data_IF_970813545571
#
_entry.id   IF_970813545571
#
_cell.length_a   1.000
_cell.length_b   1.000
_cell.length_c   1.000
_cell.angle_alpha   90.00
_cell.angle_beta   90.00
_cell.angle_gamma   90.00
#
_symmetry.space_group_name_H-M   'P 1'
#
loop_
_entity.id
_entity.type
_entity.pdbx_description
1 polymer ?
#
# COMPACT_ATOMS: atom_id res chain seq x y z
N UNK A 1 -5.13 28.01 21.10
CA UNK A 1 -6.12 28.71 21.33
C UNK A 1 -5.52 29.90 21.73
N UNK A 2 -4.89 30.33 22.42
CA UNK A 2 -4.73 31.40 23.41
C UNK A 2 -4.39 32.44 22.06
N UNK A 3 -3.53 32.13 21.30
CA UNK A 3 -3.11 33.24 20.54
C UNK A 3 -3.92 33.49 19.09
N UNK A 4 -5.36 32.78 19.18
CA UNK A 4 -6.61 33.24 18.64
C UNK A 4 -7.21 33.88 18.83
N UNK A 5 -7.30 33.77 20.80
CA UNK A 5 -8.15 35.18 21.04
C UNK A 5 -6.98 36.23 21.49
N UNK A 6 -5.95 35.92 21.54
CA UNK A 6 -5.01 37.36 21.51
C UNK A 6 -5.31 38.13 19.74
N UNK A 7 -5.44 36.77 18.73
CA UNK A 7 -6.16 38.09 17.46
C UNK A 7 -6.94 38.58 17.39
N UNK A 8 -8.47 37.94 18.29
CA UNK A 8 -9.51 38.41 18.28
C UNK A 8 -9.36 40.11 19.29
N UNK A 9 -8.58 40.02 20.04
CA UNK A 9 -8.37 41.65 21.48
C UNK A 9 -9.27 40.62 22.50
N UNK A 10 -8.98 39.18 22.84
CA UNK A 10 -10.16 38.86 23.76
C UNK A 10 -9.04 38.31 24.84
N UNK A 11 -9.47 38.97 26.25
CA UNK A 11 -8.66 38.61 27.64
C UNK A 11 -8.97 36.65 27.77
N UNK A 12 -9.88 36.35 27.10
CA UNK A 12 -10.00 34.48 27.81
C UNK A 12 -10.36 34.05 26.13
N UNK A 13 -10.08 32.61 26.36
CA UNK A 13 -9.80 31.75 25.31
C UNK A 13 -11.46 30.99 25.34
N UNK A 14 -11.92 31.38 24.48
CA UNK A 14 -13.74 30.66 23.93
C UNK A 14 -13.02 29.60 23.14
N UNK A 15 -14.51 28.70 23.07
CA UNK A 15 -14.58 27.80 22.01
C UNK A 15 -14.57 27.46 20.80
N UNK A 16 -14.47 29.18 20.37
CA UNK A 16 -14.32 29.34 18.96
C UNK A 16 -12.24 29.30 18.26
N UNK A 17 -12.00 29.82 19.47
CA UNK A 17 -10.88 29.92 19.61
C UNK A 17 -9.89 28.37 19.36
N UNK A 18 -10.29 27.45 20.33
CA UNK A 18 -10.30 26.14 20.74
C UNK A 18 -10.12 25.40 19.37
N UNK A 19 -11.29 25.87 18.97
CA UNK A 19 -11.93 24.58 17.56
C UNK A 19 -10.88 25.08 16.29
N UNK A 20 -11.15 26.29 16.21
CA UNK A 20 -9.85 27.15 15.18
C UNK A 20 -8.66 26.56 15.55
N UNK A 21 -8.01 26.53 16.47
CA UNK A 21 -6.50 25.96 16.70
C UNK A 21 -6.28 24.43 16.72
N UNK A 22 -7.37 23.46 16.51
CA UNK A 22 -7.35 22.25 16.75
C UNK A 22 -7.42 22.08 14.58
N UNK A 23 -8.47 22.96 14.09
CA UNK A 23 -8.52 22.65 12.58
C UNK A 23 -7.26 22.80 12.14
N UNK A 24 -6.71 24.30 12.68
CA UNK A 24 -5.25 24.64 11.67
C UNK A 24 -4.47 23.86 12.02
N UNK A 25 -4.14 23.07 13.34
CA UNK A 25 -3.14 22.17 13.61
C UNK A 25 -3.46 20.96 12.66
N UNK A 26 -4.94 19.95 12.38
CA UNK A 26 -4.75 19.22 11.71
C UNK A 26 -4.62 19.68 10.25
N UNK A 27 -5.02 20.60 9.53
CA UNK A 27 -4.43 21.16 8.02
C UNK A 27 -3.07 21.11 8.31
N UNK A 28 -2.09 21.22 8.99
CA UNK A 28 -0.86 21.32 9.03
C UNK A 28 -0.17 19.80 8.95
N UNK A 29 -1.07 18.83 9.89
CA UNK A 29 -0.41 17.74 10.31
C UNK A 29 -0.95 16.57 9.08
N UNK A 30 -2.12 16.69 8.50
CA UNK A 30 -2.22 16.15 6.97
C UNK A 30 -2.04 16.50 5.88
N UNK A 31 -1.38 17.61 5.84
CA UNK A 31 -1.01 18.67 4.59
C UNK A 31 -0.06 17.45 3.85
N UNK A 32 0.31 16.32 4.57
CA UNK A 32 0.82 15.31 3.31
C UNK A 32 0.28 14.15 3.02
N UNK A 33 -0.92 14.19 3.34
CA UNK A 33 -2.07 13.10 3.20
C UNK A 33 -2.59 13.99 1.69
N UNK A 34 -3.16 15.28 1.74
CA UNK A 34 -4.15 16.16 1.04
C UNK A 34 -2.99 15.96 -0.34
N UNK A 35 -1.16 16.21 -0.14
CA UNK A 35 -0.38 16.43 -1.57
C UNK A 35 -0.89 15.30 -2.09
N UNK A 36 -0.63 14.25 -1.69
CA UNK A 36 -1.09 12.87 -1.98
C UNK A 36 -2.16 12.60 -2.83
N UNK A 37 -3.26 12.94 -2.08
CA UNK A 37 -4.67 13.00 -2.31
C UNK A 37 -4.37 13.58 -4.10
N UNK A 38 -3.78 14.66 -3.98
CA UNK A 38 -4.37 16.18 -5.23
C UNK A 38 -3.17 15.15 -6.19
N UNK A 39 -2.15 14.54 -6.16
CA UNK A 39 -1.20 13.92 -6.77
C UNK A 39 -2.04 12.61 -7.73
N UNK A 40 -3.12 11.95 -6.84
CA UNK A 40 -4.03 11.52 -7.79
C UNK A 40 -4.92 11.64 -8.52
N UNK A 41 -5.90 12.76 -7.64
CA UNK A 41 -6.79 13.54 -8.43
C UNK A 41 -6.40 14.26 -10.07
N UNK A 42 -4.96 14.47 -9.65
CA UNK A 42 -4.30 15.37 -10.95
C UNK A 42 -3.73 14.50 -11.98
N UNK A 43 -3.56 12.64 -11.80
CA UNK A 43 -3.17 12.14 -12.66
C UNK A 43 -1.23 11.78 -12.85
N UNK A 44 -1.02 12.02 -11.26
CA UNK A 44 0.47 12.54 -11.76
C UNK A 44 1.25 11.02 -10.47
N UNK A 45 0.11 10.51 -9.83
CA UNK A 45 0.08 9.23 -9.27
C UNK A 45 -1.01 8.06 -9.94
N UNK A 46 -0.93 7.60 -10.52
CA UNK A 46 -1.76 6.26 -11.27
C UNK A 46 -2.38 5.62 -10.56
N UNK A 47 -3.61 5.47 -9.83
CA UNK A 47 -4.33 4.46 -9.17
C UNK A 47 -5.74 4.59 -10.25
N UNK A 48 -6.10 3.53 -10.53
CA UNK A 48 -7.08 3.33 -11.11
C UNK A 48 -8.17 2.35 -10.58
N UNK A 49 -9.54 3.12 -10.58
CA UNK A 49 -11.05 2.51 -9.99
C UNK A 49 -11.74 1.90 -10.54
N UNK A 50 -11.79 1.87 -11.82
CA UNK A 50 -12.49 1.27 -12.80
C UNK A 50 -11.71 0.36 -13.77
N UNK A 51 -12.64 -0.68 -14.43
CA UNK A 51 -11.84 -1.13 -15.35
C UNK A 51 -11.62 -2.69 -14.34
N UNK A 52 -10.78 -3.72 -16.02
CA UNK A 52 -10.16 -4.83 -15.27
C UNK A 52 -9.09 -5.00 -16.21
N UNK A 53 -7.34 -5.44 -15.39
CA UNK A 53 -6.39 -5.52 -15.89
C UNK A 53 -5.72 -6.64 -15.30
N UNK A 54 -5.03 -7.04 -16.41
CA UNK A 54 -3.92 -8.85 -16.04
C UNK A 54 -2.74 -7.96 -15.15
N UNK A 55 -2.27 -8.45 -14.10
CA UNK A 55 -0.72 -8.21 -13.27
C UNK A 55 -0.81 -6.52 -13.20
N UNK A 56 -1.75 -6.24 -12.91
CA UNK A 56 -1.79 -5.36 -11.56
C UNK A 56 -3.19 -5.49 -10.57
N UNK A 57 -2.86 -4.76 -9.36
CA UNK A 57 -3.41 -4.61 -8.19
C UNK A 57 -3.64 -3.45 -7.27
N UNK A 58 -4.82 -2.94 -6.63
CA UNK A 58 -4.56 -1.81 -5.47
C UNK A 58 -4.32 -2.58 -4.40
N UNK A 59 -3.05 -2.25 -3.57
CA UNK A 59 -2.88 -2.23 -2.33
C UNK A 59 -2.81 -1.02 -1.48
N UNK A 60 -2.69 -1.95 0.03
CA UNK A 60 -3.31 -0.73 0.98
C UNK A 60 -2.11 -0.92 2.11
N UNK A 61 -1.53 0.45 2.43
CA UNK A 61 -0.65 0.49 3.10
C UNK A 61 -0.64 2.27 4.08
N UNK A 62 -0.15 1.93 5.08
CA UNK A 62 -0.16 3.21 6.63
C UNK A 62 0.93 3.94 6.20
N UNK A 63 0.70 5.59 5.96
CA UNK A 63 1.99 6.42 6.34
C UNK A 63 1.76 7.09 7.93
N UNK A 64 2.53 6.97 8.50
CA UNK A 64 3.01 8.00 9.94
C UNK A 64 3.89 8.94 9.13
N UNK A 65 3.42 10.38 9.48
CA UNK A 65 4.16 11.28 9.88
C UNK A 65 4.00 12.08 11.23
N UNK A 66 4.61 11.26 12.01
CA UNK A 66 4.63 11.26 13.35
C UNK A 66 3.20 11.44 14.54
N UNK A 67 2.88 12.71 14.51
CA UNK A 67 1.90 12.47 15.14
C UNK A 67 0.28 12.31 14.58
N UNK A 68 0.38 12.10 13.22
CA UNK A 68 -0.76 11.64 12.27
C UNK A 68 -0.13 10.27 11.38
N UNK A 69 -1.43 9.49 11.14
CA UNK A 69 -1.07 8.40 10.54
C UNK A 69 -2.58 8.45 9.50
N UNK A 70 -2.65 8.15 8.70
CA UNK A 70 -3.20 8.04 7.21
C UNK A 70 -2.85 6.88 6.50
N UNK A 71 -4.21 6.14 5.67
CA UNK A 71 -4.17 5.23 4.29
C UNK A 71 -3.58 5.64 3.26
N UNK A 72 -3.32 4.45 2.48
CA UNK A 72 -2.99 5.47 1.09
C UNK A 72 -2.68 4.07 0.21
N UNK A 73 -3.86 4.09 -0.73
CA UNK A 73 -3.55 3.22 -2.26
C UNK A 73 -2.18 3.43 -2.80
N UNK A 74 -1.99 1.94 -3.18
CA UNK A 74 -0.40 2.19 -4.23
C UNK A 74 -0.80 0.79 -5.36
N UNK A 75 -0.87 0.61 -6.37
CA UNK A 75 -0.64 0.17 -7.71
C UNK A 75 0.75 -0.59 -7.68
N UNK A 76 0.15 -1.68 -7.25
CA UNK A 76 1.44 -3.18 -7.40
C UNK A 76 1.43 -3.73 -8.94
N UNK A 77 2.18 -3.84 -9.64
CA UNK A 77 2.04 -4.57 -10.91
C UNK A 77 2.90 -6.19 -10.46
N UNK A 78 2.54 -7.07 -11.38
CA UNK A 78 3.63 -7.94 -11.97
C UNK A 78 3.69 -8.68 -12.88
N UNK A 79 4.99 -9.13 -13.69
CA UNK A 79 4.77 -9.21 -14.53
C UNK A 79 5.69 -10.97 -14.41
N UNK A 80 5.12 -11.96 -15.60
CA UNK A 80 5.59 -13.05 -15.80
C UNK A 80 6.18 -13.33 -17.03
N UNK A 81 7.61 -14.34 -16.53
CA UNK A 81 7.92 -14.84 -18.00
C UNK A 81 8.44 -16.51 -17.70
N UNK A 82 9.07 -17.53 -18.85
CA UNK A 82 9.03 -18.44 -18.56
C UNK A 82 10.87 -17.83 -18.03
N UNK A 83 11.51 -18.69 -16.57
CA UNK A 83 13.31 -18.33 -16.30
C UNK A 83 13.18 -19.26 -14.89
N UNK A 84 14.48 -18.93 -14.58
CA UNK A 84 14.91 -18.87 -13.19
C UNK A 84 15.15 -18.67 -11.84
N UNK A 85 14.76 -17.16 -12.32
CA UNK A 85 15.23 -16.16 -11.00
C UNK A 85 13.91 -16.41 -9.89
N UNK A 86 12.97 -16.76 -10.32
CA UNK A 86 11.97 -16.76 -9.48
C UNK A 86 11.25 -15.49 -9.35
N UNK A 87 10.87 -15.52 -7.96
CA UNK A 87 10.12 -14.14 -7.74
C UNK A 87 10.72 -13.21 -7.00
N UNK A 88 11.12 -11.97 -7.84
CA UNK A 88 11.97 -10.97 -7.59
C UNK A 88 11.05 -9.66 -7.23
N UNK A 89 11.32 -9.29 -6.18
CA UNK A 89 10.78 -7.83 -6.09
C UNK A 89 11.26 -7.03 -5.80
N UNK A 90 11.25 -5.64 -6.74
CA UNK A 90 12.13 -4.64 -7.66
C UNK A 90 12.56 -3.67 -6.58
N UNK A 91 11.89 -3.94 -5.38
CA UNK A 91 12.14 -2.45 -3.82
C UNK A 91 13.19 -3.32 -3.38
N UNK A 92 12.81 -5.08 -3.06
CA UNK A 92 14.11 -5.12 -2.79
C UNK A 92 15.35 -5.37 -3.07
N UNK A 93 15.32 -5.46 -4.63
CA UNK A 93 17.32 -5.38 -5.28
C UNK A 93 17.35 -3.88 -5.52
N UNK A 94 17.10 -3.05 -4.82
CA UNK A 94 17.69 -1.55 -4.86
C UNK A 94 17.49 -0.84 -4.04
N UNK A 95 17.23 -2.16 -2.72
CA UNK A 95 17.37 -1.69 -1.24
C UNK A 95 15.77 -0.72 -0.66
N UNK A 96 14.72 -0.54 -1.81
CA UNK A 96 14.12 -0.05 -0.80
C UNK A 96 12.77 -0.50 -0.12
N UNK A 97 13.33 -2.48 0.35
CA UNK A 97 11.92 -2.97 1.38
C UNK A 97 12.87 -3.17 2.44
N UNK A 98 11.92 -3.15 3.41
CA UNK A 98 12.15 -3.25 4.51
C UNK A 98 12.58 -5.19 5.03
N UNK A 99 13.01 -5.70 6.04
CA UNK A 99 13.08 -7.18 6.48
C UNK A 99 12.09 -7.90 6.80
N UNK A 100 10.37 -7.24 7.50
CA UNK A 100 9.38 -7.72 7.15
C UNK A 100 8.76 -7.93 5.79
N UNK A 101 9.03 -6.71 5.06
CA UNK A 101 8.48 -6.80 3.40
C UNK A 101 9.25 -8.57 3.02
N UNK A 102 10.36 -8.42 3.24
CA UNK A 102 11.34 -9.29 2.24
C UNK A 102 10.69 -10.63 3.10
N UNK A 103 10.56 -10.79 4.23
CA UNK A 103 10.24 -12.41 4.72
C UNK A 103 8.75 -12.70 3.75
N UNK A 104 7.64 -11.23 3.87
CA UNK A 104 6.06 -11.37 2.78
C UNK A 104 7.06 -12.33 1.44
N UNK A 105 7.83 -11.66 0.89
CA UNK A 105 7.85 -12.32 -0.74
C UNK A 105 9.23 -13.44 -0.38
N UNK A 106 9.62 -13.82 0.49
CA UNK A 106 10.01 -15.21 0.54
C UNK A 106 9.05 -16.46 1.36
N UNK A 107 8.02 -16.06 1.73
CA UNK A 107 6.88 -16.92 2.14
C UNK A 107 5.97 -17.42 1.07
N UNK A 108 5.92 -16.23 0.09
CA UNK A 108 4.82 -15.92 -1.44
C UNK A 108 5.93 -17.22 -2.41
N UNK A 109 7.03 -17.14 -2.40
CA UNK A 109 7.98 -17.95 -3.53
C UNK A 109 7.75 -19.68 -2.75
N UNK A 110 7.70 -19.75 -0.98
CA UNK A 110 7.23 -20.89 -0.50
C UNK A 110 5.95 -21.40 -0.67
N UNK A 111 4.60 -20.70 -0.77
CA UNK A 111 3.67 -21.22 -0.93
C UNK A 111 3.72 -21.27 -2.81
N UNK A 112 3.58 -20.55 -3.46
CA UNK A 112 4.20 -21.24 -5.15
C UNK A 112 4.52 -22.54 -5.43
N UNK A 113 6.05 -22.54 -4.12
CA UNK A 113 6.62 -23.63 -4.89
C UNK A 113 5.67 -25.38 -4.53
N UNK A 114 4.99 -24.32 -2.84
CA UNK A 114 4.02 -25.94 -2.33
C UNK A 114 3.05 -26.36 -3.51
N UNK A 115 2.10 -25.61 -3.78
CA UNK A 115 1.24 -25.35 -4.27
C UNK A 115 1.40 -25.71 -6.43
N UNK A 116 2.54 -24.82 -6.79
CA UNK A 116 2.36 -25.10 -8.34
C UNK A 116 3.81 -26.23 -8.99
N UNK A 117 4.39 -26.10 -8.06
CA UNK A 117 6.03 -26.91 -8.42
C UNK A 117 6.21 -28.20 -7.69
N UNK A 118 4.56 -29.18 -7.63
CA UNK A 118 5.22 -30.50 -6.99
C UNK A 118 5.64 -31.82 -8.11
N UNK A 119 5.55 -31.38 -9.51
CA UNK A 119 5.48 -32.94 -10.24
C UNK A 119 6.74 -31.71 -11.02
N UNK A 120 6.66 -30.37 -11.45
CA UNK A 120 7.24 -29.63 -12.37
C UNK A 120 8.30 -29.20 -11.40
N UNK A 121 9.39 -28.34 -12.03
CA UNK A 121 10.34 -27.18 -11.78
C UNK A 121 9.63 -26.13 -11.94
N UNK A 122 9.11 -24.82 -11.19
CA UNK A 122 8.71 -23.83 -11.38
C UNK A 122 9.63 -22.70 -12.14
N UNK A 123 9.27 -23.11 -13.38
CA UNK A 123 10.70 -22.01 -14.62
C UNK A 123 10.02 -20.80 -14.42
N UNK A 124 10.07 -19.93 -13.49
CA UNK A 124 9.66 -18.36 -13.43
C UNK A 124 10.97 -17.43 -12.82
N UNK A 125 10.52 -16.57 -13.87
CA UNK A 125 10.96 -15.03 -13.77
C UNK A 125 9.53 -14.75 -13.14
N UNK A 126 8.85 -13.83 -11.97
CA UNK A 126 7.93 -13.04 -11.96
C UNK A 126 8.98 -11.75 -11.16
N UNK A 127 8.64 -10.55 -11.77
CA UNK A 127 9.08 -9.56 -11.25
C UNK A 127 7.37 -8.85 -10.45
N UNK A 128 7.91 -8.34 -8.99
CA UNK A 128 6.66 -7.52 -8.02
C UNK A 128 6.88 -5.98 -8.54
N UNK A 129 6.46 -5.36 -8.41
CA UNK A 129 6.71 -3.67 -8.16
C UNK A 129 5.35 -2.85 -7.52
N UNK A 130 6.12 -1.97 -6.61
CA UNK A 130 5.16 -1.06 -5.93
C UNK A 130 5.59 0.41 -6.86
N UNK A 131 4.43 0.00 -8.06
CA UNK A 131 4.45 1.79 -9.03
C UNK A 131 4.85 2.96 -8.18
N UNK A 132 5.23 4.06 -8.31
CA UNK A 132 5.61 5.51 -8.44
C UNK A 132 5.78 4.90 -6.20
N UNK A 133 6.47 4.15 -5.47
CA UNK A 133 7.16 4.01 -4.08
C UNK A 133 8.20 4.74 -4.10
N UNK A 134 8.33 5.55 -3.90
CA UNK A 134 9.93 5.83 -4.00
C UNK A 134 10.25 6.08 -2.05
N UNK A 135 9.74 5.90 -1.39
CA UNK A 135 10.04 6.23 0.29
C UNK A 135 10.34 4.73 0.81
N UNK A 136 10.60 4.15 -0.02
CA UNK A 136 10.60 2.80 0.70
C UNK A 136 9.05 2.03 1.09
N UNK A 137 9.19 0.39 1.63
CA UNK A 137 8.14 -0.88 2.34
C UNK A 137 8.63 -1.24 2.92
N UNK A 138 7.91 -1.55 4.12
CA UNK A 138 8.42 -2.25 5.09
C UNK A 138 6.70 -2.87 5.36
N UNK A 139 6.77 -4.17 6.29
CA UNK A 139 5.72 -4.83 6.46
C UNK A 139 5.26 -6.07 5.35
N UNK A 140 4.67 -6.74 6.15
CA UNK A 140 3.88 -8.04 5.36
C UNK A 140 2.58 -8.16 4.65
N UNK A 141 1.65 -6.71 5.04
CA UNK A 141 0.09 -6.86 5.04
C UNK A 141 -0.34 -6.36 3.35
N UNK A 142 1.06 -6.31 2.25
CA UNK A 142 0.58 -6.04 0.91
C UNK A 142 0.67 -7.66 0.66
N UNK A 143 1.58 -8.89 1.13
CA UNK A 143 1.55 -9.81 0.44
C UNK A 143 0.64 -10.70 -0.41
N UNK A 144 -0.84 -10.89 0.41
CA UNK A 144 -1.59 -10.84 -0.09
C UNK A 144 -2.43 -10.61 -1.28
N UNK A 145 -2.16 -8.95 -1.43
CA UNK A 145 -2.28 -8.35 -2.92
C UNK A 145 -0.73 -8.66 -4.18
N UNK A 146 0.73 -9.10 -3.62
CA UNK A 146 1.35 -9.65 -4.09
C UNK A 146 1.14 -11.14 -4.45
N UNK A 147 0.77 -12.05 -4.16
CA UNK A 147 0.18 -13.38 -4.27
C UNK A 147 -0.80 -12.56 -5.69
N UNK A 148 -2.13 -12.09 -5.17
CA UNK A 148 -2.65 -12.12 -6.46
C UNK A 148 -2.24 -11.66 -7.59
N UNK A 149 -1.86 -10.75 -7.72
CA UNK A 149 -0.98 -9.87 -8.79
C UNK A 149 -0.25 -10.61 -9.33
N UNK A 150 0.62 -11.65 -9.26
CA UNK A 150 1.56 -13.14 -9.78
C UNK A 150 0.43 -13.80 -10.38
N UNK A 151 -0.59 -14.60 -9.20
CA UNK A 151 -1.58 -14.93 -10.26
C UNK A 151 -2.04 -14.68 -11.06
N UNK A 152 -2.27 -13.37 -11.23
CA UNK A 152 -3.33 -12.44 -12.80
C UNK A 152 -1.93 -12.91 -13.67
N UNK A 153 -1.16 -12.46 -13.44
CA UNK A 153 0.39 -12.37 -14.32
C UNK A 153 0.34 -13.59 -15.16
N UNK A 154 0.49 -14.59 -14.10
CA UNK A 154 0.64 -16.38 -14.33
C UNK A 154 -0.23 -16.83 -15.48
N UNK A 155 -1.67 -16.30 -14.69
CA UNK A 155 -3.11 -16.90 -15.93
C UNK A 155 -3.61 -16.30 -16.29
N UNK A 156 -3.73 -15.26 -16.30
CA UNK A 156 -3.83 -13.97 -17.57
C UNK A 156 -5.03 -13.58 -17.09
N UNK A 157 -5.46 -13.98 -15.56
CA UNK A 157 -7.15 -13.37 -15.09
C UNK A 157 -6.62 -11.84 -14.78
N UNK A 158 -8.18 -11.39 -15.48
CA UNK A 158 -8.04 -9.79 -15.32
C UNK A 158 -8.50 -9.88 -13.73
N UNK A 159 -8.10 -8.35 -12.81
CA UNK A 159 -8.45 -8.26 -11.41
C UNK A 159 -9.21 -7.14 -11.62
N UNK A 160 -10.25 -6.53 -11.13
CA UNK A 160 -11.02 -5.43 -10.84
C UNK A 160 -10.40 -4.47 -10.34
N UNK A 161 -9.76 -3.41 -10.85
CA UNK A 161 -9.39 -2.15 -10.59
C UNK A 161 -10.15 -1.43 -9.66
N UNK A 162 -11.43 -1.17 -9.62
CA UNK A 162 -12.38 -0.61 -8.00
C UNK A 162 -11.93 -1.71 -6.94
N UNK A 163 -10.89 -2.26 -6.40
CA UNK A 163 -10.73 -3.25 -5.25
C UNK A 163 -9.66 -2.86 -5.01
N UNK A 164 -9.37 -2.66 -3.50
CA UNK A 164 -7.95 -2.68 -3.19
C UNK A 164 -7.67 -3.61 -2.31
N UNK A 165 -6.64 -4.22 -1.82
CA UNK A 165 -6.18 -5.33 -1.20
C UNK A 165 -4.98 -4.87 0.05
N UNK A 166 -5.88 -5.67 1.35
CA UNK A 166 -4.75 -5.55 2.12
C UNK A 166 -4.96 -7.21 3.38
N UNK A 167 -3.81 -7.40 3.61
CA UNK A 167 -3.93 -8.93 3.79
C UNK A 167 -2.19 -9.56 4.35
N UNK A 168 -1.78 -10.00 5.27
CA UNK A 168 -0.43 -10.96 4.93
C UNK A 168 -1.30 -12.00 5.45
N UNK A 169 -0.13 -12.74 4.23
CA UNK A 169 -0.29 -14.00 4.15
C UNK A 169 0.78 -15.47 4.59
N UNK A 170 0.47 -16.61 4.93
CA UNK A 170 1.37 -17.27 5.73
C UNK A 170 1.97 -18.36 4.39
N UNK A 171 2.81 -19.81 4.25
CA UNK A 171 2.97 -20.81 3.63
C UNK A 171 2.06 -21.56 3.11
N UNK A 172 0.42 -21.59 4.20
CA UNK A 172 -0.12 -22.36 3.45
C UNK A 172 -1.52 -21.67 3.04
N UNK A 173 -1.62 -20.34 2.81
CA UNK A 173 -2.36 -19.65 2.29
C UNK A 173 -3.54 -18.92 2.79
N UNK A 174 -3.19 -18.90 4.27
CA UNK A 174 -4.15 -18.56 5.15
C UNK A 174 -4.12 -16.95 5.28
N UNK A 175 -5.10 -16.31 4.99
CA UNK A 175 -5.17 -14.70 5.20
C UNK A 175 -4.91 -14.52 6.55
N UNK A 176 -4.17 -13.30 7.01
CA UNK A 176 -3.49 -13.22 8.74
C UNK A 176 -3.50 -11.92 8.68
N UNK A 177 -4.12 -11.31 10.18
CA UNK A 177 -4.71 -10.07 10.20
C UNK A 177 -3.78 -9.27 10.66
N UNK A 178 -3.87 -8.19 9.69
CA UNK A 178 -3.13 -6.92 9.62
C UNK A 178 -3.50 -5.08 10.39
N UNK A 179 -2.78 -4.41 10.84
CA UNK A 179 -2.92 -3.14 11.24
C UNK A 179 -3.35 -2.37 10.18
N UNK A 180 -3.76 -1.38 10.77
CA UNK A 180 -4.49 0.18 9.84
C UNK A 180 -5.13 -0.27 9.60
N UNK A 181 -6.39 -1.08 9.49
CA UNK A 181 -7.32 -1.40 8.36
C UNK A 181 -8.40 -0.13 8.69
N UNK A 182 -9.07 0.88 9.48
CA UNK A 182 -9.81 1.97 9.00
C UNK A 182 -9.07 3.06 8.07
N UNK A 183 -7.41 3.28 8.83
CA UNK A 183 -7.07 4.12 7.55
C UNK A 183 -6.97 3.81 6.94
N UNK A 184 -6.91 2.50 6.09
CA UNK A 184 -6.75 1.24 4.89
C UNK A 184 -7.66 2.00 4.33
N UNK A 185 -8.99 1.78 4.68
CA UNK A 185 -10.51 1.97 4.26
C UNK A 185 -10.11 3.52 4.18
N UNK A 186 -10.62 4.35 4.74
CA UNK A 186 -10.40 5.57 4.50
C UNK A 186 -9.36 6.44 3.60
N UNK A 187 -8.17 5.95 3.24
CA UNK A 187 -7.76 5.84 2.49
C UNK A 187 -7.55 5.12 0.73
N UNK A 188 -8.45 4.48 1.11
CA UNK A 188 -8.96 4.09 -0.68
C UNK A 188 -10.50 4.61 -1.34
N UNK A 189 -11.48 5.39 -0.39
CA UNK A 189 -12.85 5.25 -0.52
C UNK A 189 -12.75 7.26 -0.61
#
# INVERSE_FOLDING_TARGET
GSAYAEFRNSEYTEQCDVKKAISEKRKRINRVETHMDESIENGFTLIETEGRKVGVINGLSVLSTGEYSFGRASRITATTSPGSKGIVNIEREVNMSGSIHNKGVLILGGYLSENFAQDLLLSLNAYVCFEQNYGGIDGDSASSAELYVLLSSLSGVSIKQNIAVTGSINQKGDIQVVGGISEKIEGFY
#
